data_IF_644501050241
#
_entry.id   IF_644501050241
#
_cell.length_a   1.000
_cell.length_b   1.000
_cell.length_c   1.000
_cell.angle_alpha   90.00
_cell.angle_beta   90.00
_cell.angle_gamma   90.00
#
_symmetry.space_group_name_H-M   'P 1'
#
loop_
_entity.id
_entity.type
_entity.pdbx_description
1 polymer ?
#
# COMPACT_ATOMS: atom_id res chain seq x y z
N UNK A 1 1.36 25.96 17.91
CA UNK A 1 1.76 26.04 16.42
C UNK A 1 1.15 24.60 16.16
N UNK A 2 0.75 23.65 14.87
CA UNK A 2 0.21 22.40 15.02
C UNK A 2 1.77 21.46 14.43
N UNK A 3 2.11 20.85 15.07
CA UNK A 3 3.09 19.54 15.00
C UNK A 3 2.57 19.00 13.29
N UNK A 4 3.11 18.71 12.39
CA UNK A 4 2.56 17.90 11.45
C UNK A 4 3.55 16.43 11.23
N UNK A 5 2.74 15.01 11.37
CA UNK A 5 3.15 14.43 11.18
C UNK A 5 3.24 13.26 9.91
N UNK A 6 4.15 13.07 9.13
CA UNK A 6 4.19 12.34 7.70
C UNK A 6 4.80 11.15 7.90
N UNK A 7 3.56 9.99 7.19
CA UNK A 7 3.90 9.03 6.98
C UNK A 7 3.52 8.26 5.93
N UNK A 8 4.59 7.40 5.58
CA UNK A 8 5.25 7.32 4.25
C UNK A 8 5.39 5.47 4.05
N UNK A 9 4.56 4.80 3.28
CA UNK A 9 3.94 3.68 3.06
C UNK A 9 4.82 3.23 1.51
N UNK A 10 5.94 2.41 1.52
CA UNK A 10 6.58 1.93 0.61
C UNK A 10 5.55 0.91 -0.20
N UNK A 11 4.98 1.46 -1.29
CA UNK A 11 4.26 0.55 -2.31
C UNK A 11 4.67 -0.04 -3.39
N UNK A 12 5.57 -0.54 -3.90
CA UNK A 12 6.63 -1.01 -5.19
C UNK A 12 5.67 -2.04 -6.13
N UNK A 13 5.66 -2.00 -7.20
CA UNK A 13 4.56 -2.14 -8.17
C UNK A 13 5.16 -3.84 -8.39
N UNK A 14 6.42 -3.65 -8.91
CA UNK A 14 7.23 -4.45 -9.45
C UNK A 14 7.29 -6.16 -8.91
N UNK A 15 6.38 -6.48 -7.92
CA UNK A 15 6.60 -8.06 -7.30
C UNK A 15 6.47 -8.65 -8.43
N UNK A 16 7.80 -9.87 -8.26
CA UNK A 16 7.96 -11.21 -9.54
C UNK A 16 6.92 -12.12 -8.64
N UNK A 17 6.16 -12.73 -7.40
CA UNK A 17 5.81 -13.63 -7.19
C UNK A 17 4.24 -13.63 -6.95
N UNK A 18 3.83 -12.12 -6.78
CA UNK A 18 2.24 -11.66 -6.66
C UNK A 18 2.63 -10.60 -7.23
N UNK A 19 2.06 -10.45 -8.88
CA UNK A 19 1.91 -9.46 -9.56
C UNK A 19 1.14 -8.07 -9.32
N UNK A 20 1.80 -7.02 -9.27
CA UNK A 20 0.60 -5.72 -9.19
C UNK A 20 0.20 -5.75 -7.55
N UNK A 21 0.81 -6.61 -6.44
CA UNK A 21 0.84 -6.61 -5.17
C UNK A 21 0.08 -5.49 -4.30
N UNK A 22 0.61 -4.27 -4.38
CA UNK A 22 0.04 -3.07 -3.70
C UNK A 22 -1.46 -2.87 -4.06
N UNK A 23 -2.04 -2.86 -5.51
CA UNK A 23 -3.43 -2.98 -6.22
C UNK A 23 -4.51 -4.43 -5.77
N UNK A 24 -3.85 -5.24 -5.28
CA UNK A 24 -4.87 -6.37 -5.78
C UNK A 24 -5.76 -6.50 -4.76
N UNK A 25 -7.24 -6.43 -4.96
CA UNK A 25 -8.11 -6.30 -4.35
C UNK A 25 -8.10 -8.13 -3.39
N UNK A 26 -8.07 -7.66 -1.92
CA UNK A 26 -8.62 -8.61 -0.68
C UNK A 26 -9.94 -7.69 -0.06
N UNK A 27 -10.63 -8.59 -0.30
CA UNK A 27 -12.21 -8.47 0.26
C UNK A 27 -12.54 -6.87 0.30
N UNK A 28 -12.38 -6.80 -1.27
CA UNK A 28 -13.52 -5.58 -1.65
C UNK A 28 -12.50 -3.97 -1.92
N UNK A 29 -11.04 -4.71 -1.11
CA UNK A 29 -10.17 -3.52 -0.96
C UNK A 29 -8.85 -3.40 -1.14
N UNK A 30 -8.11 -3.08 -2.66
CA UNK A 30 -6.57 -3.22 -2.45
C UNK A 30 -6.10 -3.52 -1.07
N UNK A 31 -5.04 -4.48 -1.43
CA UNK A 31 -3.75 -4.55 -0.36
C UNK A 31 -3.33 -3.23 0.28
N UNK A 32 -2.66 -2.64 -0.63
CA UNK A 32 -2.01 -1.42 0.32
C UNK A 32 -3.05 -0.52 1.23
N UNK A 33 -4.37 -0.75 1.07
CA UNK A 33 -5.01 0.30 1.96
C UNK A 33 -4.94 -0.80 3.84
N UNK A 34 -4.38 -2.11 3.78
CA UNK A 34 -4.19 -2.59 4.89
C UNK A 34 -2.66 -2.79 5.50
N UNK A 35 -2.11 -1.57 5.43
CA UNK A 35 -0.55 -1.75 5.87
C UNK A 35 -0.70 -0.49 6.57
#
# INVERSE_FOLDING_TARGET
MKEQVIVIIPARYGSTRLPGKPLIPIAGKPLIQRV
#
